data_IF_052773424489
#
_entry.id   IF_052773424489
#
_cell.length_a   1.000
_cell.length_b   1.000
_cell.length_c   1.000
_cell.angle_alpha   90.00
_cell.angle_beta   90.00
_cell.angle_gamma   90.00
#
_symmetry.space_group_name_H-M   'P 1'
#
loop_
_entity.id
_entity.type
_entity.pdbx_description
1 polymer ?
#
# COMPACT_ATOMS: atom_id res chain seq x y z
N UNK A 1 -11.47 -6.25 -11.06
CA UNK A 1 -11.86 -6.55 -9.52
C UNK A 1 -12.97 -7.04 -9.75
N UNK A 2 -13.91 -8.17 -9.09
CA UNK A 2 -15.53 -8.33 -9.10
C UNK A 2 -15.76 -8.07 -7.72
N UNK A 3 -17.09 -7.51 -7.97
CA UNK A 3 -17.67 -7.02 -6.11
C UNK A 3 -18.00 -8.67 -5.12
N UNK A 4 -17.80 -8.57 -4.00
CA UNK A 4 -18.07 -9.76 -3.28
C UNK A 4 -16.77 -11.02 -2.79
N UNK A 5 -15.37 -10.64 -3.93
CA UNK A 5 -14.53 -11.51 -3.48
C UNK A 5 -13.61 -11.20 -2.85
N UNK A 6 -13.11 -12.03 -1.61
CA UNK A 6 -11.53 -11.85 -0.89
C UNK A 6 -10.68 -11.14 -1.84
N UNK A 7 -10.26 -10.44 -0.56
CA UNK A 7 -8.58 -9.81 -1.64
C UNK A 7 -8.00 -9.58 -0.20
N UNK A 8 -6.93 -10.21 -0.26
CA UNK A 8 -5.57 -9.74 0.41
C UNK A 8 -4.26 -8.26 0.17
N UNK A 9 -4.00 -7.18 0.88
CA UNK A 9 -3.08 -6.39 0.79
C UNK A 9 -1.55 -6.93 1.18
N UNK A 10 -0.47 -6.69 0.74
CA UNK A 10 0.46 -6.99 1.61
C UNK A 10 1.17 -5.67 1.01
N UNK A 11 1.86 -4.98 2.44
CA UNK A 11 2.87 -3.83 1.68
C UNK A 11 4.44 -3.69 2.45
N UNK A 12 4.52 -3.28 2.00
CA UNK A 12 6.13 -3.02 1.89
C UNK A 12 6.65 -1.35 2.27
N UNK A 13 6.97 -1.17 3.53
CA UNK A 13 7.43 0.37 3.52
C UNK A 13 9.22 0.71 3.00
N UNK A 14 8.65 1.57 1.61
CA UNK A 14 9.68 1.75 0.74
C UNK A 14 11.10 2.66 1.34
N UNK A 15 10.39 4.10 1.97
CA UNK A 15 10.65 5.53 2.61
C UNK A 15 9.81 5.94 3.25
N UNK A 16 10.45 6.16 4.42
CA UNK A 16 10.17 7.15 5.88
C UNK A 16 10.86 7.76 5.97
N UNK A 17 10.38 9.42 4.98
CA UNK A 17 10.97 10.84 5.49
C UNK A 17 10.36 11.72 6.65
N UNK A 18 11.05 12.52 7.48
CA UNK A 18 10.56 13.51 8.30
C UNK A 18 10.26 14.68 7.42
N UNK A 19 9.35 14.95 7.11
CA UNK A 19 8.79 16.58 6.62
C UNK A 19 8.41 17.94 7.67
N UNK A 20 9.15 17.44 8.53
CA UNK A 20 9.16 18.73 9.72
C UNK A 20 7.55 18.80 10.19
N UNK A 21 7.54 19.69 11.62
CA UNK A 21 6.58 19.47 12.41
C UNK A 21 6.05 18.29 13.04
N UNK A 22 6.51 16.97 12.94
CA UNK A 22 5.96 15.75 13.28
C UNK A 22 5.45 14.79 12.60
N UNK A 23 5.96 15.36 11.12
CA UNK A 23 4.74 14.62 10.03
C UNK A 23 5.98 13.74 9.20
N UNK A 24 5.56 12.91 8.71
CA UNK A 24 6.51 12.03 8.38
C UNK A 24 5.48 11.56 6.41
N UNK A 25 6.59 11.94 5.64
CA UNK A 25 6.09 11.54 4.31
C UNK A 25 6.44 9.57 4.13
N UNK A 26 5.27 8.76 3.97
CA UNK A 26 5.95 7.46 4.00
C UNK A 26 5.37 6.93 2.78
N UNK A 27 6.05 5.95 1.79
CA UNK A 27 6.07 5.56 0.66
C UNK A 27 6.22 4.05 0.69
N UNK A 28 4.81 3.57 0.67
CA UNK A 28 4.71 2.32 0.58
C UNK A 28 4.26 1.45 -0.74
N UNK A 29 4.87 0.27 -1.37
CA UNK A 29 4.43 -0.80 -2.42
C UNK A 29 3.63 -1.83 -1.67
N UNK A 30 1.89 -1.58 -2.26
CA UNK A 30 1.36 -2.22 -2.01
C UNK A 30 1.19 -3.46 -3.20
N UNK A 31 0.89 -4.86 -2.61
CA UNK A 31 0.42 -6.08 -3.44
C UNK A 31 -0.89 -6.53 -3.21
N UNK A 32 -1.75 -5.99 -3.78
CA UNK A 32 -3.19 -6.47 -3.92
C UNK A 32 -2.73 -7.85 -4.49
N UNK A 33 -3.48 -8.85 -3.98
CA UNK A 33 -4.05 -10.11 -4.65
C UNK A 33 -5.52 -10.78 -3.93
N UNK A 34 -6.23 -11.22 -5.05
CA UNK A 34 -7.45 -11.80 -4.97
C UNK A 34 -7.84 -13.40 -4.77
N UNK A 35 -8.28 -13.65 -4.13
CA UNK A 35 -8.53 -15.19 -4.37
C UNK A 35 -8.81 -15.90 -5.45
N UNK A 36 -7.82 -16.97 -5.33
CA UNK A 36 -8.00 -17.71 -6.54
C UNK A 36 -7.62 -17.41 -8.48
N UNK A 37 -6.93 -16.28 -8.11
CA UNK A 37 -6.40 -15.56 -9.25
C UNK A 37 -4.94 -15.78 -9.27
N UNK A 38 -4.22 -16.00 -9.99
CA UNK A 38 -2.56 -16.11 -10.17
C UNK A 38 -1.95 -14.61 -10.10
N UNK A 39 -2.65 -13.95 -11.12
CA UNK A 39 -2.02 -12.27 -11.27
C UNK A 39 -2.45 -11.54 -10.45
N UNK A 40 -1.74 -10.51 -9.62
CA UNK A 40 -2.32 -9.37 -8.75
C UNK A 40 -3.33 -8.34 -9.17
N UNK A 41 -3.97 -8.40 -8.45
CA UNK A 41 -4.82 -7.21 -9.10
C UNK A 41 -4.57 -6.05 -9.49
N UNK A 42 -3.36 -5.59 -8.56
CA UNK A 42 -3.05 -4.33 -8.25
C UNK A 42 -1.52 -3.97 -7.79
N UNK A 43 -0.57 -3.87 -8.09
CA UNK A 43 0.95 -3.40 -7.68
C UNK A 43 1.12 -1.60 -7.83
N UNK A 44 1.32 -1.51 -6.77
CA UNK A 44 1.11 0.09 -6.72
C UNK A 44 2.22 0.81 -5.21
N UNK A 45 2.46 1.77 -5.60
CA UNK A 45 3.42 2.78 -4.47
C UNK A 45 2.74 3.87 -4.22
N UNK A 46 2.02 3.45 -2.90
CA UNK A 46 1.13 4.64 -1.96
C UNK A 46 2.24 5.47 -1.40
N UNK A 47 2.12 7.21 -1.38
CA UNK A 47 2.58 8.47 -1.16
C UNK A 47 1.79 8.92 -0.20
N UNK A 48 1.58 8.87 1.11
CA UNK A 48 1.18 9.38 2.34
C UNK A 48 1.84 10.75 3.08
N UNK A 49 1.11 11.57 3.76
CA UNK A 49 1.41 12.26 4.81
C UNK A 49 1.23 11.57 6.48
N UNK A 50 1.90 11.20 7.34
CA UNK A 50 1.24 10.64 8.64
C UNK A 50 1.72 11.98 9.56
N UNK A 51 0.82 11.95 10.48
CA UNK A 51 1.13 12.77 11.88
C UNK A 51 1.56 11.95 12.93
N UNK A 52 3.05 12.25 13.33
CA UNK A 52 3.03 11.47 14.89
C UNK A 52 2.65 11.70 15.98
#
# INVERSE_FOLDING_TARGET
VPTGVRIRASIEIVSVDEVGDGWFQVVQRWTVEVEGTEKPACVADSVGRLLA
#
